data_IF_405419142305
#
_entry.id   IF_405419142305
#
_cell.length_a   1.000
_cell.length_b   1.000
_cell.length_c   1.000
_cell.angle_alpha   90.00
_cell.angle_beta   90.00
_cell.angle_gamma   90.00
#
_symmetry.space_group_name_H-M   'P 1'
#
loop_
_entity.id
_entity.type
_entity.pdbx_description
1 polymer ?
#
# COMPACT_ATOMS: atom_id res chain seq x y z
N UNK A 1 12.19 8.37 13.48
CA UNK A 1 11.38 9.04 12.69
C UNK A 1 10.81 8.08 11.19
N UNK A 2 12.27 7.65 10.61
CA UNK A 2 12.04 6.63 9.41
C UNK A 2 11.04 5.01 9.66
N UNK A 3 11.07 4.89 10.98
CA UNK A 3 10.72 3.39 11.53
C UNK A 3 8.73 3.97 11.90
N UNK A 4 8.98 4.81 12.32
CA UNK A 4 7.18 5.44 12.33
C UNK A 4 6.58 5.31 11.33
N UNK A 5 7.64 6.19 10.03
CA UNK A 5 7.09 6.10 8.71
C UNK A 5 6.50 4.55 8.30
N UNK A 6 7.59 3.83 8.21
CA UNK A 6 7.35 2.36 7.85
C UNK A 6 6.19 1.79 8.12
N UNK A 7 5.89 1.83 9.46
CA UNK A 7 4.78 1.89 9.96
C UNK A 7 3.48 2.01 9.52
N UNK A 8 3.69 3.57 9.84
CA UNK A 8 2.29 4.07 9.48
C UNK A 8 1.65 3.64 7.90
N UNK A 9 2.82 3.77 6.87
CA UNK A 9 2.72 3.25 5.57
C UNK A 9 1.39 1.66 5.57
N UNK A 10 1.92 0.98 6.18
CA UNK A 10 0.71 0.12 6.27
C UNK A 10 -0.09 0.29 6.59
N UNK A 11 -0.60 0.88 6.92
CA UNK A 11 -2.32 1.15 7.00
C UNK A 11 -2.81 2.27 5.65
N UNK A 12 -2.40 2.43 4.73
CA UNK A 12 -2.87 2.34 3.57
C UNK A 12 -2.86 1.76 2.62
N UNK A 13 -2.09 0.71 2.91
CA UNK A 13 -1.38 -0.37 2.17
C UNK A 13 -2.67 -1.46 2.54
N UNK A 14 -3.07 -1.56 3.64
CA UNK A 14 -3.80 -2.41 3.92
C UNK A 14 -5.09 -1.93 3.89
N UNK A 15 -5.59 -0.89 4.14
CA UNK A 15 -6.82 -0.36 3.48
C UNK A 15 -6.97 -0.66 1.80
N UNK A 16 -5.89 -0.23 0.92
CA UNK A 16 -5.72 -0.42 -0.36
C UNK A 16 -6.23 -2.00 -1.10
N UNK A 17 -5.50 -2.46 -0.10
CA UNK A 17 -5.33 -3.63 -0.84
C UNK A 17 -6.67 -4.84 -0.15
N UNK A 18 -7.45 -4.36 1.09
CA UNK A 18 -8.83 -4.86 0.95
C UNK A 18 -10.11 -4.37 -0.32
N UNK A 19 -10.01 -3.02 -0.46
CA UNK A 19 -10.78 -2.24 -0.88
C UNK A 19 -10.63 -3.22 -2.44
N UNK A 20 -9.31 -3.16 -2.95
CA UNK A 20 -9.43 -3.29 -3.92
C UNK A 20 -9.00 -5.30 -4.34
N UNK A 21 -9.16 -6.04 -3.36
CA UNK A 21 -9.64 -7.46 -2.94
C UNK A 21 -11.30 -7.75 -3.45
N UNK A 22 -12.17 -6.71 -3.04
CA UNK A 22 -13.57 -6.81 -2.68
C UNK A 22 -13.66 -6.21 -3.89
N UNK A 23 -13.27 -5.43 -4.68
CA UNK A 23 -13.47 -4.85 -6.15
C UNK A 23 -13.07 -6.13 -7.52
N UNK A 24 -12.00 -6.80 -7.26
CA UNK A 24 -11.70 -7.27 -8.29
C UNK A 24 -11.86 -9.12 -7.99
N UNK A 25 -12.25 -9.34 -6.84
CA UNK A 25 -12.84 -10.91 -6.21
C UNK A 25 -13.79 -10.99 -5.77
N UNK A 26 -14.78 -12.18 -6.04
CA UNK A 26 -15.52 -12.40 -5.14
C UNK A 26 -15.00 -12.68 -3.82
N UNK A 27 -15.88 -11.36 -2.91
CA UNK A 27 -15.45 -11.98 -1.45
C UNK A 27 -15.39 -13.09 -0.88
N UNK A 28 -14.77 -13.55 -0.04
CA UNK A 28 -14.26 -14.98 0.43
C UNK A 28 -13.91 -15.65 -0.39
N UNK A 29 -13.48 -15.71 -1.58
CA UNK A 29 -12.57 -16.71 -2.51
C UNK A 29 -11.38 -16.35 -2.48
N UNK A 30 -10.59 -18.33 -2.25
CA UNK A 30 -8.87 -18.23 -2.24
C UNK A 30 -8.44 -16.61 -2.62
N UNK A 31 -9.21 -16.33 -3.88
CA UNK A 31 -8.12 -15.31 -4.91
C UNK A 31 -7.96 -13.97 -4.05
N UNK A 32 -9.27 -13.67 -3.87
CA UNK A 32 -9.50 -12.50 -2.30
C UNK A 32 -8.57 -12.64 -1.37
N UNK A 33 -8.24 -13.81 -0.68
CA UNK A 33 -7.58 -13.57 0.42
C UNK A 33 -6.05 -13.75 -0.10
N UNK A 34 -5.15 -14.80 -1.15
CA UNK A 34 -4.34 -14.49 -1.59
C UNK A 34 -4.00 -12.82 -2.30
N UNK A 35 -4.39 -12.77 -2.93
CA UNK A 35 -4.56 -10.94 -2.98
C UNK A 35 -4.36 -10.49 -2.12
N UNK A 36 -5.19 -9.58 -0.99
CA UNK A 36 -4.78 -9.50 0.29
C UNK A 36 -3.51 -9.32 1.14
N UNK A 37 -3.19 -10.76 1.11
CA UNK A 37 -1.78 -10.87 1.65
C UNK A 37 -1.10 -10.37 1.10
N UNK A 38 -0.44 -11.18 -0.61
CA UNK A 38 0.58 -10.33 -0.77
C UNK A 38 0.39 -9.14 -1.27
N UNK A 39 -1.03 -8.11 -1.76
CA UNK A 39 -0.57 -6.99 -1.42
C UNK A 39 0.30 -6.06 -1.05
N UNK A 40 -0.14 -6.07 0.76
CA UNK A 40 1.11 -5.53 1.24
C UNK A 40 2.29 -5.64 1.42
N UNK A 41 2.84 -7.16 1.22
CA UNK A 41 4.28 -7.16 1.22
C UNK A 41 5.09 -6.66 -0.39
N UNK A 42 3.76 -7.05 -1.33
CA UNK A 42 4.44 -6.22 -2.84
C UNK A 42 4.53 -4.51 -2.82
N UNK A 43 3.56 -4.06 -2.04
CA UNK A 43 4.03 -2.54 -1.72
C UNK A 43 4.63 -2.08 -1.01
N UNK A 44 5.17 -2.58 0.26
CA UNK A 44 6.49 -2.36 0.46
C UNK A 44 7.81 -2.59 0.15
N UNK A 45 7.78 -3.86 -0.57
CA UNK A 45 9.24 -3.98 -1.73
C UNK A 45 9.16 -2.89 -2.47
N UNK A 46 7.81 -2.44 -2.90
CA UNK A 46 8.13 -1.23 -4.42
C UNK A 46 8.52 -0.17 -3.31
N UNK A 47 7.86 0.05 -2.21
CA UNK A 47 8.11 1.42 -1.29
C UNK A 47 9.80 1.23 -0.68
N UNK A 48 10.25 0.30 -0.49
CA UNK A 48 11.69 0.17 -0.58
C UNK A 48 12.34 0.33 -1.28
N UNK A 49 12.13 -0.26 -2.85
CA UNK A 49 12.80 0.22 -4.17
C UNK A 49 12.62 1.31 -4.38
N UNK A 50 11.87 2.11 -4.49
CA UNK A 50 11.84 3.54 -4.96
C UNK A 50 12.55 4.06 -4.27
N UNK A 51 12.41 4.39 -2.39
CA UNK A 51 12.54 5.09 -1.41
C UNK A 51 14.36 4.76 -1.15
N UNK A 52 14.65 3.58 -1.83
CA UNK A 52 16.36 4.31 -1.48
C UNK A 52 16.98 4.75 -2.70
N UNK A 53 18.15 5.09 -2.39
CA UNK A 53 19.22 5.95 -3.19
C UNK A 53 20.63 5.25 -2.40
N UNK A 54 21.28 4.80 -2.97
CA UNK A 54 22.14 4.14 -2.38
C UNK A 54 22.33 3.21 -1.25
N UNK A 55 22.83 3.14 -0.21
CA UNK A 55 22.56 2.43 1.08
C UNK A 55 21.63 2.97 2.37
N UNK A 56 20.98 4.51 1.66
CA UNK A 56 20.27 4.96 2.66
C UNK A 56 18.59 4.70 2.08
N UNK A 57 17.70 5.12 3.09
CA UNK A 57 16.53 5.04 2.72
C UNK A 57 15.99 6.41 2.78
N UNK A 58 15.43 7.25 1.49
CA UNK A 58 15.29 8.83 1.88
C UNK A 58 13.83 8.65 1.97
N UNK A 59 13.71 9.75 3.26
CA UNK A 59 12.53 9.49 3.93
C UNK A 59 11.70 10.39 3.00
N UNK A 60 11.86 11.84 2.83
CA UNK A 60 10.98 12.56 1.89
C UNK A 60 10.35 11.43 0.70
N UNK A 61 10.73 10.09 -0.03
CA UNK A 61 10.71 9.56 -0.97
C UNK A 61 8.86 8.35 0.31
N UNK A 62 9.54 8.21 0.86
CA UNK A 62 8.30 7.38 1.75
C UNK A 62 7.14 8.39 2.34
N UNK A 63 7.81 9.61 2.31
CA UNK A 63 6.36 10.48 2.58
C UNK A 63 5.87 11.05 1.26
N UNK A 64 6.75 10.70 0.41
CA UNK A 64 5.83 11.07 -1.16
C UNK A 64 4.56 9.81 -1.56
N UNK A 65 5.52 9.01 -1.38
CA UNK A 65 4.59 7.42 -1.69
C UNK A 65 3.33 7.10 -0.56
N UNK A 66 3.31 7.13 0.61
CA UNK A 66 2.71 7.15 1.55
C UNK A 66 1.65 8.49 0.94
N UNK A 67 1.51 9.41 0.62
CA UNK A 67 0.82 10.40 0.35
C UNK A 67 -0.12 10.04 -1.26
N UNK A 68 0.57 8.93 -2.01
CA UNK A 68 0.39 8.60 -2.85
C UNK A 68 -0.99 7.13 -2.82
N UNK A 69 -0.23 6.85 -2.41
CA UNK A 69 -1.21 5.49 -1.22
C UNK A 69 -2.17 6.05 -0.95
N UNK A 70 -2.66 6.93 -0.35
CA UNK A 70 -3.98 7.74 0.50
C UNK A 70 -4.93 8.42 -0.43
N UNK A 71 -4.03 8.88 -1.91
CA UNK A 71 -5.01 9.46 -3.15
C UNK A 71 -5.52 8.62 -3.45
N UNK A 72 -4.36 7.35 -4.15
CA UNK A 72 -5.11 6.56 -4.87
C UNK A 72 -6.53 5.45 -3.93
N UNK A 73 -6.02 5.32 -2.73
CA UNK A 73 -7.50 5.12 -1.74
C UNK A 73 -8.43 5.97 -1.72
N UNK A 74 -7.98 7.49 -1.86
CA UNK A 74 -9.68 8.04 -1.61
C UNK A 74 -10.09 8.23 -3.01
N UNK A 75 -9.49 8.16 -4.06
CA UNK A 75 -9.50 8.58 -5.37
C UNK A 75 -10.51 6.78 -5.60
N UNK A 76 -10.41 5.64 -5.06
CA UNK A 76 -10.56 3.88 -5.41
C UNK A 76 -11.82 4.20 -4.65
N UNK A 77 -12.12 4.80 -3.09
CA UNK A 77 -12.84 4.83 -2.44
C UNK A 77 -14.66 5.98 -2.63
N UNK A 78 -14.15 6.74 -3.13
CA UNK A 78 -14.44 7.54 -4.42
C UNK A 78 -15.79 7.31 -5.63
N UNK A 79 -14.94 6.50 -6.15
CA UNK A 79 -15.36 5.77 -7.25
C UNK A 79 -16.13 4.55 -7.00
N UNK A 80 -15.92 3.54 -5.83
CA UNK A 80 -16.27 1.96 -5.86
C UNK A 80 -16.89 1.99 -4.33
N UNK A 81 -16.68 3.29 -3.40
CA UNK A 81 -16.92 2.77 -1.87
C UNK A 81 -18.57 3.49 -2.24
#
# INVERSE_FOLDING_TARGET
>A
MQNFLWIVLWLPMIALGLTLSTILFKTGSPASYAFFMVWPFANFYLAYKLCKKGDDVLVIRLISFFLTELAILAVVLLYFG
#
